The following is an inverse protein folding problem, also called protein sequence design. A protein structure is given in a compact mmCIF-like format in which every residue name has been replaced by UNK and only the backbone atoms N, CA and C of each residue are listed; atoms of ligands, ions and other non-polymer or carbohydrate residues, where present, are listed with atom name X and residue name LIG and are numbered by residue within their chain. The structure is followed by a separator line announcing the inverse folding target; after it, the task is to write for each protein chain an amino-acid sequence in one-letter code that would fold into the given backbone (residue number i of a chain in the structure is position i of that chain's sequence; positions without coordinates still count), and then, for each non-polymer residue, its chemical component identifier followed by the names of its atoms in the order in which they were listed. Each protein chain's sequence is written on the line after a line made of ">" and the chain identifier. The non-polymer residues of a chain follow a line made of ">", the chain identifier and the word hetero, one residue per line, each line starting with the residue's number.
data_IF_947205512392
#
_entry.id   IF_947205512392
#
_cell.length_a   1.000
_cell.length_b   1.000
_cell.length_c   1.000
_cell.angle_alpha   90.00
_cell.angle_beta   90.00
_cell.angle_gamma   90.00
#
_symmetry.space_group_name_H-M   'P 1'
#
loop_
_entity.id
_entity.type
_entity.pdbx_description
1 polymer ?
#
# COMPACT_ATOMS: atom_id res chain seq x y z
N UNK A 1 -4.76 -19.74 -22.08
CA UNK A 1 -4.78 -20.29 -20.74
C UNK A 1 -4.29 -21.07 -20.36
N UNK A 2 -3.91 -21.66 -19.43
CA UNK A 2 -3.51 -23.12 -18.91
C UNK A 2 -4.51 -23.58 -18.16
N UNK A 3 -5.92 -23.34 -18.20
CA UNK A 3 -6.79 -23.46 -17.37
C UNK A 3 -6.91 -23.28 -15.79
N UNK A 4 -5.94 -22.77 -15.28
CA UNK A 4 -5.59 -23.06 -13.92
C UNK A 4 -6.51 -21.63 -13.23
N UNK A 5 -7.32 -21.59 -11.71
CA UNK A 5 -7.93 -21.02 -11.63
C UNK A 5 -7.18 -19.91 -11.04
N UNK A 6 -7.77 -18.81 -10.80
CA UNK A 6 -6.88 -17.81 -10.53
C UNK A 6 -7.44 -16.81 -9.77
N UNK A 7 -6.98 -15.91 -8.42
CA UNK A 7 -7.64 -14.59 -8.27
C UNK A 7 -6.34 -13.61 -8.10
N UNK A 8 -6.68 -12.71 -8.08
CA UNK A 8 -6.16 -11.52 -7.73
C UNK A 8 -6.16 -10.91 -5.90
N UNK A 9 -5.45 -10.45 -5.21
CA UNK A 9 -5.31 -9.34 -3.75
C UNK A 9 -5.08 -8.10 -4.14
N UNK A 10 -6.17 -7.66 -3.71
CA UNK A 10 -6.26 -6.19 -4.18
C UNK A 10 -5.41 -5.62 -2.83
N UNK A 11 -4.62 -4.56 -2.59
CA UNK A 11 -3.41 -4.04 -1.92
C UNK A 11 -4.04 -2.29 -1.57
N UNK A 12 -5.00 -1.94 -2.44
CA UNK A 12 -5.77 -0.43 -2.31
C UNK A 12 -6.93 -0.47 -3.02
N UNK A 13 -7.16 0.84 -3.48
CA UNK A 13 -8.43 1.03 -4.33
C UNK A 13 -8.43 0.93 -5.48
N UNK A 14 -9.15 -0.30 -6.03
CA UNK A 14 -8.70 -1.08 -7.39
C UNK A 14 -9.03 0.30 -8.91
N UNK A 15 -8.37 1.37 -8.66
CA UNK A 15 -8.50 1.82 -9.80
C UNK A 15 -7.96 1.51 -11.13
N UNK A 16 -7.29 0.50 -11.22
CA UNK A 16 -6.61 -0.49 -12.35
C UNK A 16 -7.84 -0.95 -13.20
N UNK A 17 -8.82 -1.86 -12.74
CA UNK A 17 -9.76 -2.26 -13.28
C UNK A 17 -10.70 -1.38 -13.46
N UNK A 18 -11.06 -0.21 -13.19
CA UNK A 18 -12.07 1.18 -13.45
C UNK A 18 -11.04 1.74 -14.64
N UNK A 19 -9.96 1.89 -14.87
CA UNK A 19 -8.79 2.44 -15.91
C UNK A 19 -9.14 1.81 -17.12
N UNK A 20 -9.07 0.24 -16.94
CA UNK A 20 -9.48 -0.92 -17.76
C UNK A 20 -10.27 -1.05 -18.18
N UNK A 21 -11.65 -0.88 -17.58
CA UNK A 21 -13.33 -0.56 -18.13
C UNK A 21 -13.14 0.03 -19.12
N UNK A 22 -12.75 1.89 -18.58
CA UNK A 22 -13.20 3.32 -19.44
C UNK A 22 -12.10 2.83 -20.44
N UNK A 23 -11.04 2.40 -20.27
CA UNK A 23 -9.73 2.24 -21.58
C UNK A 23 -10.73 1.03 -22.42
N UNK A 24 -11.09 0.22 -22.61
CA UNK A 24 -12.28 -0.68 -23.77
C UNK A 24 -13.43 -0.43 -24.04
N UNK A 25 -13.76 1.01 -23.43
CA UNK A 25 -15.09 1.45 -23.62
C UNK A 25 -14.56 2.40 -24.73
N UNK A 26 -13.69 3.42 -24.51
CA UNK A 26 -13.18 4.69 -25.56
C UNK A 26 -12.42 3.96 -26.19
N UNK A 27 -11.76 2.92 -26.36
CA UNK A 27 -11.06 1.94 -27.72
C UNK A 27 -12.16 1.04 -28.29
N UNK A 28 -13.70 0.86 -28.19
CA UNK A 28 -14.26 0.49 -28.86
C UNK A 28 -15.14 1.63 -29.38
N UNK A 29 -14.79 2.75 -29.35
CA UNK A 29 -15.23 3.60 -30.01
C UNK A 29 -14.60 4.46 -31.35
N UNK A 30 -13.47 3.87 -31.11
CA UNK A 30 -12.38 3.85 -32.20
C UNK A 30 -12.29 3.30 -33.22
N UNK A 31 -11.78 3.55 -34.77
CA UNK A 31 -11.93 2.80 -35.63
C UNK A 31 -10.63 1.91 -35.59
N UNK A 32 -10.67 0.49 -36.06
CA UNK A 32 -10.28 -1.25 -35.87
C UNK A 32 -8.88 -0.90 -36.07
N UNK A 33 -8.33 0.25 -36.88
CA UNK A 33 -6.42 0.44 -37.04
C UNK A 33 -6.32 0.98 -36.01
N UNK A 34 -7.16 2.13 -35.13
CA UNK A 34 -6.25 2.32 -34.29
C UNK A 34 -6.58 2.35 -32.84
N UNK A 35 -7.60 0.99 -33.01
CA UNK A 35 -7.27 0.55 -31.36
C UNK A 35 -5.79 -0.25 -31.32
N UNK A 36 -5.14 0.23 -30.27
CA UNK A 36 -3.82 -0.71 -29.62
C UNK A 36 -3.73 -0.63 -28.31
N UNK A 37 -3.54 -1.67 -28.43
CA UNK A 37 -3.72 -2.14 -27.04
C UNK A 37 -2.23 -3.10 -26.06
N UNK A 38 -1.83 -2.34 -25.35
CA UNK A 38 -0.57 -2.99 -25.32
C UNK A 38 -0.45 -3.57 -24.07
N UNK A 39 -1.31 -3.56 -23.12
CA UNK A 39 -1.35 -4.51 -21.81
C UNK A 39 -2.14 -5.58 -22.16
N UNK A 40 -2.76 -5.46 -23.06
CA UNK A 40 -3.20 -7.04 -24.03
C UNK A 40 -1.62 -7.68 -24.72
N UNK A 41 -1.06 -6.56 -25.71
CA UNK A 41 0.04 -7.64 -26.42
C UNK A 41 1.33 -7.68 -25.48
N UNK A 42 1.73 -7.18 -24.64
CA UNK A 42 2.27 -7.53 -23.37
C UNK A 42 2.02 -9.07 -22.93
N UNK A 43 0.72 -9.27 -22.42
CA UNK A 43 0.15 -10.43 -21.46
C UNK A 43 0.33 -11.42 -22.68
N UNK A 44 -0.23 -11.59 -24.07
CA UNK A 44 -0.01 -12.33 -24.73
C UNK A 44 1.29 -12.62 -25.31
N UNK A 45 2.43 -11.43 -25.24
CA UNK A 45 3.32 -12.12 -25.68
C UNK A 45 4.39 -12.48 -24.87
N UNK A 46 4.11 -12.58 -23.29
CA UNK A 46 4.36 -13.35 -22.10
C UNK A 46 4.22 -14.73 -22.09
N UNK A 47 2.55 -14.77 -22.52
CA UNK A 47 2.09 -16.06 -22.59
C UNK A 47 2.58 -16.71 -23.80
N UNK A 48 2.81 -16.15 -24.79
CA UNK A 48 3.79 -16.89 -25.56
C UNK A 48 4.74 -17.87 -25.41
N UNK A 49 5.54 -16.89 -24.51
CA UNK A 49 7.15 -17.07 -24.30
C UNK A 49 7.17 -18.40 -23.51
N UNK A 50 6.11 -18.82 -22.71
CA UNK A 50 5.92 -19.97 -21.93
C UNK A 50 4.73 -20.84 -22.50
N UNK A 51 4.68 -21.14 -23.75
CA UNK A 51 3.84 -21.92 -24.61
C UNK A 51 2.45 -22.09 -24.03
N UNK A 52 1.89 -20.97 -23.78
CA UNK A 52 0.42 -21.03 -23.03
C UNK A 52 -0.39 -20.07 -23.91
N UNK A 53 0.09 -19.00 -25.30
CA UNK A 53 -0.74 -18.23 -25.76
C UNK A 53 -2.01 -19.06 -26.25
N UNK A 54 -3.09 -18.14 -26.03
CA UNK A 54 -3.97 -18.45 -26.89
C UNK A 54 -3.58 -19.04 -28.25
N UNK A 55 -3.84 -20.33 -29.02
CA UNK A 55 -3.84 -21.40 -30.01
C UNK A 55 -4.49 -20.82 -30.45
N UNK A 56 -4.94 -20.85 -31.86
CA UNK A 56 -5.99 -20.61 -32.75
C UNK A 56 -7.36 -19.39 -32.67
N UNK A 57 -8.10 -20.23 -32.07
CA UNK A 57 -9.57 -19.11 -32.22
C UNK A 57 -9.43 -18.16 -30.34
N UNK A 58 -8.87 -19.09 -29.68
CA UNK A 58 -7.95 -18.53 -28.52
C UNK A 58 -8.56 -16.71 -28.25
N UNK A 59 -8.79 -16.34 -27.61
CA UNK A 59 -9.71 -14.86 -27.57
C UNK A 59 -8.77 -14.83 -26.29
N UNK A 60 -7.66 -13.39 -25.94
CA UNK A 60 -7.40 -12.87 -24.72
C UNK A 60 -8.63 -12.62 -24.17
N UNK A 61 -8.66 -12.83 -22.86
CA UNK A 61 -9.45 -12.33 -21.89
C UNK A 61 -8.79 -11.64 -20.60
N UNK A 62 -9.95 -10.69 -20.79
CA UNK A 62 -9.60 -10.13 -19.64
C UNK A 62 -9.19 -10.40 -18.10
N UNK A 63 -9.99 -11.96 -17.81
CA UNK A 63 -9.49 -12.63 -16.66
C UNK A 63 -8.19 -12.30 -16.31
N UNK A 64 -7.28 -12.58 -17.52
CA UNK A 64 -5.68 -11.97 -17.14
C UNK A 64 -5.17 -10.94 -16.54
N UNK A 65 -6.01 -10.13 -16.50
CA UNK A 65 -5.81 -8.59 -16.24
C UNK A 65 -6.40 -8.40 -14.98
N UNK A 66 -7.88 -8.81 -14.58
CA UNK A 66 -8.66 -8.46 -13.30
C UNK A 66 -8.55 -9.31 -12.66
N UNK A 67 -8.27 -10.67 -12.92
CA UNK A 67 -8.75 -11.88 -11.97
C UNK A 67 -9.86 -12.69 -12.22
N UNK A 68 -10.15 -14.14 -12.22
CA UNK A 68 -11.17 -14.60 -12.30
C UNK A 68 -12.36 -14.10 -10.92
N UNK A 69 -11.62 -13.73 -9.90
CA UNK A 69 -11.88 -13.40 -9.07
C UNK A 69 -11.04 -12.29 -8.22
N UNK A 70 -11.67 -11.37 -7.44
CA UNK A 70 -10.36 -10.40 -7.07
C UNK A 70 -11.05 -10.41 -5.50
N UNK A 71 -9.96 -10.18 -4.88
CA UNK A 71 -10.27 -10.52 -3.03
C UNK A 71 -9.80 -8.86 -2.22
N UNK A 72 -10.79 -8.53 -2.01
CA UNK A 72 -10.63 -6.71 -1.30
C UNK A 72 -10.92 -6.98 -0.56
N UNK A 73 -9.85 -6.19 0.52
CA UNK A 73 -9.72 -5.93 2.23
C UNK A 73 -10.73 -4.91 1.98
N UNK A 74 -10.54 -4.06 1.49
CA UNK A 74 -11.40 -2.27 1.08
C UNK A 74 -12.56 -2.51 1.58
N UNK A 75 -12.79 -1.70 2.63
CA UNK A 75 -14.13 -1.38 3.32
C UNK A 75 -14.84 -1.08 2.27
N UNK A 76 -16.18 -1.14 2.05
CA UNK A 76 -17.32 -1.28 0.90
C UNK A 76 -17.84 -0.03 0.86
N UNK A 77 -17.33 1.00 1.39
CA UNK A 77 -17.79 3.06 1.22
C UNK A 77 -16.47 3.30 0.55
N UNK A 78 -15.21 2.48 0.25
CA UNK A 78 -14.11 2.92 -0.38
C UNK A 78 -13.61 2.33 -1.83
N UNK A 79 -14.93 1.71 -1.99
CA UNK A 79 -14.70 0.99 -3.67
C UNK A 79 -15.07 1.79 -4.49
N UNK A 80 -14.47 1.22 -5.69
CA UNK A 80 -14.46 2.29 -6.65
C UNK A 80 -14.99 1.11 -7.78
N UNK A 81 -16.20 1.67 -8.30
CA UNK A 81 -17.01 0.44 -9.20
C UNK A 81 -16.22 -0.08 -10.64
N UNK A 82 -16.08 -0.88 -10.63
CA UNK A 82 -15.77 -1.64 -11.65
C UNK A 82 -16.14 -2.95 -11.46
N UNK A 83 -16.55 -3.67 -13.26
CA UNK A 83 -16.84 -4.91 -13.43
C UNK A 83 -16.09 -5.87 -13.16
N UNK A 84 -16.26 -6.38 -11.90
CA UNK A 84 -15.09 -7.25 -11.53
C UNK A 84 -16.00 -7.77 -10.46
N UNK A 85 -15.31 -9.60 -10.67
CA UNK A 85 -15.98 -11.05 -9.29
C UNK A 85 -15.69 -10.58 -8.06
N UNK A 86 -15.92 -9.37 -7.32
CA UNK A 86 -14.74 -9.06 -5.59
C UNK A 86 -15.28 -10.44 -5.00
N UNK A 87 -14.38 -10.63 -3.97
CA UNK A 87 -14.25 -11.34 -2.92
C UNK A 87 -14.51 -10.45 -1.37
N UNK A 88 -15.03 -9.80 -0.92
CA UNK A 88 -14.74 -8.85 0.38
C UNK A 88 -14.22 -9.86 1.46
N UNK A 89 -13.30 -9.13 1.90
CA UNK A 89 -12.59 -9.92 2.97
C UNK A 89 -12.46 -8.91 4.27
N UNK A 90 -12.02 -9.26 5.49
CA UNK A 90 -12.07 -8.34 6.73
C UNK A 90 -10.53 -8.68 6.30
N UNK A 91 -9.68 -7.03 6.81
CA UNK A 91 -8.45 -7.08 6.49
C UNK A 91 -7.92 -7.69 7.66
N UNK A 92 -6.93 -8.64 8.23
CA UNK A 92 -6.43 -8.96 9.83
C UNK A 92 -5.27 -8.67 9.30
N UNK A 93 -4.24 -7.64 10.04
CA UNK A 93 -3.26 -6.95 10.20
C UNK A 93 -2.19 -7.76 10.56
N UNK A 94 -1.28 -7.75 9.84
CA UNK A 94 0.13 -8.48 10.23
C UNK A 94 1.16 -7.46 9.40
N UNK A 95 2.01 -7.03 10.91
CA UNK A 95 3.29 -6.27 10.70
C UNK A 95 4.73 -7.11 10.35
N UNK A 96 4.32 -8.46 10.17
CA UNK A 96 5.62 -9.44 10.15
C UNK A 96 6.22 -9.57 11.71
N UNK A 97 7.04 -10.92 11.13
CA UNK A 97 7.70 -11.02 12.49
C UNK A 97 7.93 -10.07 13.96
N UNK A 98 7.71 -9.80 14.69
CA UNK A 98 7.53 -8.73 15.71
C UNK A 98 8.22 -8.54 17.38
N UNK A 99 8.63 -8.10 17.89
CA UNK A 99 8.82 -8.62 19.06
C UNK A 99 8.28 -6.87 19.43
N UNK A 100 7.19 -7.42 20.47
CA UNK A 100 6.78 -5.71 21.46
C UNK A 100 7.17 -5.40 22.53
N UNK A 101 7.97 -4.03 21.97
CA UNK A 101 8.57 -3.63 22.97
C UNK A 101 7.83 -3.17 24.80
N UNK A 102 8.46 -3.55 25.87
CA UNK A 102 7.74 -3.07 26.90
C UNK A 102 7.16 -1.96 27.21
N UNK A 103 7.83 -1.02 26.79
CA UNK A 103 7.09 0.33 27.01
C UNK A 103 5.77 0.26 26.06
N UNK A 104 5.93 -0.11 25.14
CA UNK A 104 4.04 -0.53 24.56
C UNK A 104 3.14 -1.02 25.04
N UNK A 105 3.58 -2.39 26.01
CA UNK A 105 2.19 -2.81 26.68
C UNK A 105 2.04 -2.25 28.31
N UNK A 106 3.53 -1.75 28.76
CA UNK A 106 2.99 -1.59 30.46
C UNK A 106 3.25 -0.15 30.68
N UNK A 107 4.02 0.76 29.67
CA UNK A 107 3.43 2.23 29.75
C UNK A 107 2.33 2.89 29.44
N UNK A 108 1.35 3.51 30.23
CA UNK A 108 0.32 4.59 30.31
C UNK A 108 1.28 5.68 29.90
N UNK A 109 0.64 6.03 28.41
CA UNK A 109 1.03 7.65 28.45
C UNK A 109 1.03 8.91 29.11
N UNK A 110 1.90 9.56 29.75
CA UNK A 110 1.32 10.60 29.99
C UNK A 110 0.48 11.57 29.50
N UNK A 111 0.68 11.66 28.21
CA UNK A 111 0.36 12.71 27.22
C UNK A 111 -0.33 12.03 25.88
N UNK A 112 -0.94 12.62 24.97
CA UNK A 112 -1.85 12.02 24.40
C UNK A 112 -0.55 11.48 23.00
N UNK A 113 -0.41 10.36 22.75
CA UNK A 113 0.45 9.37 21.71
C UNK A 113 0.19 9.90 20.39
N UNK A 114 1.46 10.03 19.49
CA UNK A 114 0.97 10.31 17.86
C UNK A 114 2.04 9.20 17.44
N UNK A 115 1.64 8.61 16.63
CA UNK A 115 2.88 7.62 16.07
C UNK A 115 3.03 8.31 14.41
N UNK A 116 4.23 8.29 14.18
CA UNK A 116 4.73 8.89 12.97
C UNK A 116 5.90 7.37 12.04
N UNK A 117 4.86 7.27 10.96
CA UNK A 117 5.27 6.09 9.93
C UNK A 117 5.32 6.10 8.58
N UNK A 118 7.15 6.24 7.94
CA UNK A 118 6.89 6.45 6.89
C UNK A 118 7.40 5.00 6.03
N UNK A 119 6.42 3.80 6.57
CA UNK A 119 6.21 2.93 5.69
C UNK A 119 7.57 1.91 5.65
N UNK A 120 7.59 0.89 5.55
CA UNK A 120 9.20 -0.09 5.21
C UNK A 120 9.14 -0.44 3.81
N UNK A 121 8.64 -0.01 3.36
CA UNK A 121 8.39 -0.33 1.52
C UNK A 121 9.06 0.38 0.56
N UNK A 122 9.12 1.99 1.23
CA UNK A 122 9.51 2.97 0.19
C UNK A 122 10.72 3.46 0.94
N UNK A 123 11.90 3.03 1.50
CA UNK A 123 12.80 3.87 1.91
C UNK A 123 13.28 5.23 1.07
N UNK A 124 13.05 4.59 -0.40
CA UNK A 124 13.97 4.89 -1.96
C UNK A 124 13.05 6.35 -2.66
N UNK A 125 11.86 6.01 -2.52
CA UNK A 125 11.01 6.74 -3.57
C UNK A 125 10.34 8.23 -2.43
N UNK A 126 10.42 8.15 -1.30
CA UNK A 126 10.45 9.49 -0.59
C UNK A 126 11.32 10.45 0.40
N UNK A 127 13.34 9.58 -0.67
CA UNK A 127 13.91 10.85 -0.15
C UNK A 127 13.94 11.98 -0.90
N UNK A 128 13.12 12.13 -1.53
CA UNK A 128 13.21 14.08 -2.71
C UNK A 128 12.11 14.86 -1.38
N UNK A 129 12.20 14.47 0.07
CA UNK A 129 11.65 16.00 0.84
C UNK A 129 10.78 16.02 1.41
N UNK A 130 10.75 14.85 2.68
CA UNK A 130 9.84 14.66 3.52
C UNK A 130 10.34 15.30 4.22
N UNK A 131 10.08 16.57 5.07
CA UNK A 131 10.60 17.45 5.79
C UNK A 131 10.29 17.22 7.35
N UNK A 132 11.04 15.65 7.88
CA UNK A 132 11.14 14.93 9.09
C UNK A 132 11.74 15.78 10.11
N UNK A 133 12.62 16.59 10.42
CA UNK A 133 13.06 18.04 10.64
C UNK A 133 12.01 18.61 11.73
N UNK A 134 11.52 19.37 10.50
CA UNK A 134 10.31 20.18 10.64
C UNK A 134 9.17 19.90 11.32
N UNK A 135 8.79 18.34 11.27
CA UNK A 135 7.80 17.75 12.13
C UNK A 135 8.15 17.14 13.42
N UNK A 136 9.61 17.01 13.54
CA UNK A 136 10.37 16.98 14.88
C UNK A 136 9.86 18.29 15.62
N UNK A 137 10.30 19.05 14.74
CA UNK A 137 10.15 20.79 15.58
C UNK A 137 8.38 21.43 15.95
N UNK A 138 7.82 20.86 14.94
CA UNK A 138 6.83 21.33 15.33
C UNK A 138 5.97 20.72 16.23
N UNK A 139 6.79 18.56 16.54
CA UNK A 139 5.93 18.46 17.88
C UNK A 139 6.41 18.60 19.05
N UNK A 140 7.87 19.12 19.21
CA UNK A 140 8.33 20.00 20.31
C UNK A 140 7.74 21.25 20.73
N UNK A 141 6.67 21.75 20.32
CA UNK A 141 6.00 22.50 20.43
C UNK A 141 4.46 22.11 20.99
N UNK A 142 4.27 20.99 20.30
CA UNK A 142 2.95 20.40 21.35
C UNK A 142 2.57 19.25 22.66
N UNK A 143 1.76 19.58 23.24
CA UNK A 143 1.51 18.72 24.07
C UNK A 143 1.13 17.17 23.53
N UNK A 144 2.27 16.28 23.60
CA UNK A 144 2.09 14.76 22.48
C UNK A 144 3.29 14.26 22.96
N UNK A 145 3.52 13.11 23.04
CA UNK A 145 4.25 11.98 22.50
C UNK A 145 4.66 11.43 21.33
N UNK A 146 5.71 11.78 20.89
CA UNK A 146 5.52 11.76 19.31
C UNK A 146 6.48 10.18 19.60
N UNK A 147 5.76 9.22 18.82
CA UNK A 147 6.94 7.97 18.41
C UNK A 147 7.31 8.33 16.75
N UNK A 148 8.07 7.79 16.49
CA UNK A 148 8.78 8.29 14.60
C UNK A 148 9.56 6.89 14.86
N UNK A 149 8.47 6.07 13.96
CA UNK A 149 9.10 4.83 13.53
C UNK A 149 10.08 5.11 12.24
N UNK A 150 11.23 5.18 12.40
CA UNK A 150 12.05 5.98 11.22
C UNK A 150 13.44 5.04 11.06
N UNK A 151 13.63 4.68 9.58
CA UNK A 151 14.41 3.50 9.41
C UNK A 151 16.07 4.28 9.92
N UNK A 152 16.92 3.29 9.36
CA UNK A 152 18.64 3.50 10.08
C UNK A 152 18.98 4.80 9.59
N UNK A 153 18.65 5.10 8.44
CA UNK A 153 19.65 6.01 7.40
C UNK A 153 19.02 7.31 7.62
N UNK A 154 17.68 7.44 8.31
CA UNK A 154 17.25 8.65 8.82
C UNK A 154 17.83 9.12 10.10
N UNK A 155 18.33 8.02 11.29
CA UNK A 155 18.36 8.15 12.03
C UNK A 155 19.73 8.73 12.54
N UNK A 156 20.54 8.09 11.37
CA UNK A 156 21.78 8.73 11.18
C UNK A 156 21.75 9.77 10.73
N UNK A 157 21.24 10.54 9.48
CA UNK A 157 20.96 11.73 9.09
C UNK A 157 20.75 12.58 10.75
N UNK A 158 19.83 12.54 11.47
CA UNK A 158 19.62 13.04 12.63
C UNK A 158 20.85 12.97 13.38
N UNK A 159 21.50 12.35 13.93
CA UNK A 159 22.90 11.92 14.50
C UNK A 159 23.51 13.16 14.51
N UNK A 160 23.49 13.68 15.67
CA UNK A 160 23.80 15.10 15.92
C UNK A 160 22.79 16.61 16.18
N UNK A 161 22.25 16.28 15.86
CA UNK A 161 20.61 17.32 16.20
C UNK A 161 19.80 16.50 17.75
N UNK A 162 20.04 17.74 18.53
CA UNK A 162 19.21 17.39 19.74
C UNK A 162 17.51 17.36 19.27
N UNK A 163 17.25 16.24 20.28
CA UNK A 163 15.56 15.74 19.73
C UNK A 163 15.14 16.18 20.59
N UNK A 164 13.46 16.93 20.70
CA UNK A 164 13.10 16.94 21.74
C UNK A 164 12.44 15.78 22.53
N UNK A 165 12.18 16.60 23.79
CA UNK A 165 11.97 15.51 25.18
C UNK A 165 10.84 14.85 24.79
N UNK A 166 9.72 15.01 24.54
CA UNK A 166 9.08 14.38 23.34
C UNK A 166 8.59 13.62 22.22
N UNK A 167 9.66 13.47 21.65
CA UNK A 167 10.13 12.36 20.90
C UNK A 167 10.88 11.33 21.15
N UNK A 168 10.42 10.21 20.70
CA UNK A 168 10.95 8.63 20.83
C UNK A 168 10.92 8.25 19.24
N UNK A 169 12.38 8.34 19.17
CA UNK A 169 12.76 7.40 17.41
C UNK A 169 13.07 5.74 18.27
N UNK A 170 12.41 5.17 16.87
CA UNK A 170 12.19 3.95 17.00
C UNK A 170 12.70 3.50 15.76
N UNK A 171 13.18 2.30 15.25
CA UNK A 171 13.72 1.56 14.11
C UNK A 171 12.76 1.02 13.99
N UNK A 172 11.58 0.07 14.52
CA UNK A 172 10.74 -0.46 14.67
C UNK A 172 9.90 -0.70 15.53
N UNK A 173 8.11 -0.63 15.17
CA UNK A 173 7.55 -1.10 16.36
C UNK A 173 6.03 -1.80 15.40
N UNK A 174 5.42 -2.68 16.04
CA UNK A 174 4.49 -3.03 15.08
C UNK A 174 3.05 -2.66 15.66
N UNK A 175 2.32 -2.04 14.43
CA UNK A 175 2.10 -0.75 14.30
C UNK A 175 0.42 -1.40 15.03
N UNK A 176 -0.27 -2.74 15.00
CA UNK A 176 -1.16 -3.88 15.69
C UNK A 176 -1.33 -3.29 17.05
N UNK A 177 0.12 -2.94 18.28
CA UNK A 177 0.14 -3.11 19.58
C UNK A 177 0.14 -1.59 19.65
N UNK A 178 1.02 -0.96 18.82
CA UNK A 178 1.13 0.51 19.14
C UNK A 178 0.05 1.37 18.26
N UNK A 179 -0.70 1.26 17.94
CA UNK A 179 -2.29 1.93 17.57
C UNK A 179 -3.15 2.28 18.53
N UNK A 180 -3.14 1.08 19.02
CA UNK A 180 -4.31 0.83 20.66
C UNK A 180 -3.77 2.18 21.57
N UNK A 181 -3.00 2.32 21.15
CA UNK A 181 -2.53 3.63 22.59
C UNK A 181 -2.10 4.86 22.12
N UNK A 182 -2.21 4.97 20.77
CA UNK A 182 -2.24 6.62 20.13
C UNK A 182 -3.83 7.06 19.74
N UNK A 183 -3.72 8.44 20.43
CA UNK A 183 -4.37 9.20 19.68
C UNK A 183 -4.86 9.43 18.29
N UNK A 184 -3.39 9.71 17.74
CA UNK A 184 -3.34 9.74 16.34
C UNK A 184 -2.25 9.25 15.51
N UNK A 185 -2.16 8.68 14.18
CA UNK A 185 -1.30 8.39 13.30
C UNK A 185 -0.88 9.33 12.04
N UNK A 186 0.22 9.44 11.57
CA UNK A 186 0.98 10.43 10.94
C UNK A 186 1.61 9.27 10.05
N UNK A 187 1.02 9.07 8.44
CA UNK A 187 1.99 8.26 7.73
C UNK A 187 1.66 8.59 6.15
N UNK A 188 2.34 7.82 5.34
CA UNK A 188 2.42 7.99 3.59
C UNK A 188 1.17 7.51 2.94
N UNK A 189 0.31 6.73 3.16
CA UNK A 189 -0.66 5.90 2.74
C UNK A 189 -1.11 4.40 2.73
N UNK A 190 0.67 3.87 2.90
CA UNK A 190 0.75 2.49 2.87
C UNK A 190 -0.39 1.44 3.30
N UNK A 191 -0.60 0.45 2.48
CA UNK A 191 -1.73 -0.40 2.55
C UNK A 191 -1.99 -1.30 4.03
N UNK A 192 -0.67 -1.30 4.56
CA UNK A 192 -0.54 -2.01 5.67
C UNK A 192 -0.50 -0.98 6.77
N UNK A 193 -0.82 0.24 6.64
CA UNK A 193 -0.61 1.31 7.71
C UNK A 193 -2.43 1.62 8.30
#
# INVERSE_FOLDING_TARGET
>A
VCGAAHARLLFGTDHWARMRELFLRLAAEQPEEARVDVLRDWITGRLAGLGCAPEGDGKFDEELVVGQRTIDPLPSFLRVDAAVNRIPVRPVPYNGPSVVPDWVTHEQPERPRVVLTLGLTLPEAYNDGFPISDLLAAAAEMDVELIATVGPKVVESLSGTALPDNVRLVDFVPLNELLPTCSAIIHHGGAGT
#
